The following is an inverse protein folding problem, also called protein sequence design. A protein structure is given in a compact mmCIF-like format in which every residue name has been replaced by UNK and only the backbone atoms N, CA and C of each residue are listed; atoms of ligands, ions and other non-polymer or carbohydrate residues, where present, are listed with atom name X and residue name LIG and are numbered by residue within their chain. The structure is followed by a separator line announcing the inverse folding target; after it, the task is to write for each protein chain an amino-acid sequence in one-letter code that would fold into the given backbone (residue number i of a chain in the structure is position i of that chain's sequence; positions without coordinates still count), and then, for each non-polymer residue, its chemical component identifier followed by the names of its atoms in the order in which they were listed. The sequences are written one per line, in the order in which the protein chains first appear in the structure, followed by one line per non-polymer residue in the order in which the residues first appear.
data_IF_107227600225
#
_entry.id   IF_107227600225
#
_cell.length_a   1.000
_cell.length_b   1.000
_cell.length_c   1.000
_cell.angle_alpha   90.00
_cell.angle_beta   90.00
_cell.angle_gamma   90.00
#
_symmetry.space_group_name_H-M   'P 1'
#
loop_
_entity.id
_entity.type
_entity.pdbx_description
1 polymer ?
#
# COMPACT_ATOMS: atom_id res chain seq x y z
N UNK A 1 32.04 34.19 -38.23
CA UNK A 1 32.69 32.54 -37.93
C UNK A 1 32.64 32.65 -35.66
N UNK A 2 32.26 32.99 -35.45
CA UNK A 2 32.63 33.06 -34.00
C UNK A 2 30.93 32.73 -33.01
N UNK A 3 30.18 32.93 -33.98
CA UNK A 3 28.40 32.64 -33.35
C UNK A 3 27.82 31.70 -33.62
N UNK A 4 28.43 30.82 -34.38
CA UNK A 4 28.21 29.13 -34.36
C UNK A 4 28.83 28.28 -33.54
N UNK A 5 30.22 28.64 -32.86
CA UNK A 5 31.14 27.97 -32.02
C UNK A 5 30.10 28.04 -30.41
N UNK A 6 29.43 28.99 -30.09
CA UNK A 6 28.89 29.75 -28.82
C UNK A 6 27.43 28.82 -29.22
N UNK A 7 26.94 28.36 -29.99
CA UNK A 7 25.83 27.57 -30.14
C UNK A 7 25.98 26.02 -29.81
N UNK A 8 26.68 25.46 -30.30
CA UNK A 8 26.99 24.15 -30.10
C UNK A 8 27.79 23.88 -28.23
N UNK A 9 28.82 24.85 -27.63
CA UNK A 9 28.93 24.95 -26.51
C UNK A 9 26.99 24.89 -25.74
N UNK A 10 26.36 25.52 -25.76
CA UNK A 10 25.18 25.42 -24.99
C UNK A 10 24.67 24.29 -24.72
N UNK A 11 24.85 22.72 -26.05
CA UNK A 11 23.97 21.48 -26.59
C UNK A 11 24.58 20.99 -25.32
N UNK A 12 26.08 20.92 -25.10
CA UNK A 12 26.95 19.97 -24.27
C UNK A 12 26.67 20.26 -22.40
N UNK A 13 26.00 21.16 -22.35
CA UNK A 13 25.46 21.66 -20.95
C UNK A 13 24.31 20.83 -20.23
N UNK A 14 22.99 20.29 -21.05
CA UNK A 14 22.07 19.74 -20.70
C UNK A 14 22.42 17.91 -21.04
N UNK A 15 23.18 17.52 -20.30
CA UNK A 15 23.03 16.08 -20.37
C UNK A 15 22.81 16.29 -18.78
N UNK A 16 21.66 15.79 -18.81
CA UNK A 16 20.85 15.15 -17.67
C UNK A 16 19.59 15.35 -16.88
N UNK A 17 18.61 14.51 -18.79
CA UNK A 17 16.57 15.03 -18.50
C UNK A 17 16.36 13.82 -17.45
N UNK A 18 16.79 14.08 -15.81
CA UNK A 18 16.04 13.38 -15.02
C UNK A 18 15.18 14.52 -13.76
N UNK A 19 14.46 15.35 -15.19
CA UNK A 19 13.98 16.66 -14.80
C UNK A 19 12.41 15.56 -13.31
N UNK A 20 12.71 14.72 -12.48
CA UNK A 20 11.91 14.13 -11.77
C UNK A 20 12.54 15.41 -10.58
N UNK A 21 10.96 15.80 -9.86
CA UNK A 21 11.26 17.13 -8.60
C UNK A 21 11.56 16.46 -7.74
N UNK A 22 12.64 16.51 -7.18
CA UNK A 22 13.55 16.37 -5.47
C UNK A 22 12.35 15.48 -4.86
N UNK A 23 12.00 14.09 -4.77
CA UNK A 23 11.33 13.64 -4.03
C UNK A 23 11.66 13.51 -2.60
N UNK A 24 11.53 14.77 -1.91
CA UNK A 24 11.50 15.21 -0.67
C UNK A 24 9.93 14.27 0.09
N UNK A 25 10.16 12.91 0.11
CA UNK A 25 9.31 12.03 0.83
C UNK A 25 9.63 12.09 2.48
N UNK A 26 9.13 11.89 3.18
CA UNK A 26 9.31 12.14 4.85
C UNK A 26 9.80 10.50 4.53
N UNK A 27 10.55 9.74 5.35
CA UNK A 27 10.98 8.25 5.50
C UNK A 27 9.83 7.39 5.76
N UNK A 28 8.65 7.83 6.01
CA UNK A 28 7.69 7.53 6.47
C UNK A 28 6.12 8.35 6.05
N UNK A 29 4.96 7.89 5.50
CA UNK A 29 3.77 8.83 5.46
C UNK A 29 2.96 7.98 6.45
N UNK A 30 2.09 8.88 6.73
CA UNK A 30 1.00 8.12 7.64
C UNK A 30 -0.69 8.70 7.42
N UNK A 31 -1.64 7.86 6.93
CA UNK A 31 -2.91 8.56 6.59
C UNK A 31 -3.74 8.19 8.17
N UNK A 32 -3.83 8.76 8.69
CA UNK A 32 -5.25 9.00 10.11
C UNK A 32 -6.22 9.75 9.84
N UNK A 33 -7.29 8.99 10.43
CA UNK A 33 -8.61 9.72 10.75
C UNK A 33 -9.01 10.87 11.47
N UNK A 34 -9.29 12.26 11.36
CA UNK A 34 -9.57 12.90 11.93
C UNK A 34 -10.72 12.97 12.68
N UNK A 35 -11.44 12.06 11.76
CA UNK A 35 -13.24 12.20 12.85
C UNK A 35 -13.17 10.95 13.70
N UNK A 36 -14.89 10.47 13.43
CA UNK A 36 -15.11 8.64 13.69
C UNK A 36 -15.10 8.15 12.65
N UNK A 37 -14.41 7.81 11.81
CA UNK A 37 -14.42 6.57 10.69
C UNK A 37 -14.78 7.17 9.24
N UNK A 38 -14.92 6.19 8.38
CA UNK A 38 -15.55 6.68 7.36
C UNK A 38 -14.85 7.59 6.21
N UNK A 39 -14.11 8.25 6.76
CA UNK A 39 -13.37 9.93 5.88
C UNK A 39 -12.99 9.78 4.45
N UNK A 40 -12.98 8.28 4.14
CA UNK A 40 -12.36 7.28 2.61
C UNK A 40 -10.71 7.24 2.57
N UNK A 41 -10.05 7.22 4.12
CA UNK A 41 -8.56 6.99 3.90
C UNK A 41 -7.73 5.85 3.26
N UNK A 42 -8.81 5.16 3.13
CA UNK A 42 -8.31 4.19 1.77
C UNK A 42 -8.05 4.66 0.43
N UNK A 43 -8.86 5.67 0.38
CA UNK A 43 -8.95 6.54 -1.20
C UNK A 43 -7.11 6.33 -1.47
N UNK A 44 -7.03 7.71 0.33
CA UNK A 44 -5.46 8.33 0.22
C UNK A 44 -4.83 7.47 0.34
N UNK A 45 -4.53 6.73 0.32
CA UNK A 45 -4.02 4.95 0.79
C UNK A 45 -3.54 4.48 -0.55
N UNK A 46 -4.83 4.26 -1.28
CA UNK A 46 -4.31 3.74 -2.37
C UNK A 46 -3.79 4.74 -3.62
N UNK A 47 -3.33 5.52 -3.76
CA UNK A 47 -2.79 7.12 -4.09
C UNK A 47 -1.29 7.01 -3.62
N UNK A 48 -1.19 7.14 -2.56
CA UNK A 48 0.01 7.16 -1.71
C UNK A 48 0.97 6.31 -1.99
N UNK A 49 0.44 4.61 -2.34
CA UNK A 49 0.51 3.26 -2.33
C UNK A 49 1.11 3.10 -3.72
N UNK A 50 0.80 3.86 -4.73
CA UNK A 50 1.42 3.81 -5.82
C UNK A 50 3.39 4.26 -6.13
N UNK A 51 3.41 4.91 -5.32
CA UNK A 51 4.80 5.28 -4.84
C UNK A 51 5.23 4.70 -3.67
N UNK A 52 4.81 3.87 -2.93
CA UNK A 52 5.27 3.56 -1.75
C UNK A 52 6.18 2.36 -2.01
N UNK A 53 6.98 1.89 -1.29
CA UNK A 53 8.18 0.75 -1.53
C UNK A 53 7.52 -0.59 -0.48
N UNK A 54 6.95 -0.09 0.56
CA UNK A 54 5.89 -0.65 2.11
C UNK A 54 4.89 0.23 2.02
N UNK A 55 3.73 -0.60 2.13
CA UNK A 55 2.09 -0.14 3.18
C UNK A 55 2.14 -0.85 4.15
N UNK A 56 2.10 -0.44 5.24
CA UNK A 56 1.29 -1.14 6.73
C UNK A 56 0.60 -0.86 7.24
N UNK A 57 -0.08 -1.78 8.06
CA UNK A 57 -1.28 -1.55 8.92
C UNK A 57 -0.58 -1.69 9.76
N UNK A 58 -0.61 -0.86 10.95
CA UNK A 58 -0.65 -0.71 12.91
C UNK A 58 -1.05 -1.02 13.02
N UNK A 59 -2.67 -1.16 13.71
CA UNK A 59 -3.80 -1.26 14.61
C UNK A 59 -4.65 -1.31 13.70
N UNK A 60 -5.92 -1.94 14.95
CA UNK A 60 -7.20 -2.69 14.41
C UNK A 60 -7.30 -3.92 14.15
N UNK A 61 -8.24 -4.49 13.23
CA UNK A 61 -8.67 -5.73 13.00
C UNK A 61 -9.22 -5.63 11.64
N UNK A 62 -9.96 -6.18 11.54
CA UNK A 62 -11.25 -6.80 10.26
C UNK A 62 -12.70 -6.11 10.32
N UNK A 63 -12.25 -5.03 10.72
CA UNK A 63 -13.80 -4.06 11.56
C UNK A 63 -14.27 -3.08 10.60
N UNK A 64 -13.31 -3.00 9.53
CA UNK A 64 -12.98 -2.02 8.27
C UNK A 64 -12.89 -2.11 7.43
N UNK A 65 -14.24 -2.10 6.21
CA UNK A 65 -13.66 -2.84 4.93
C UNK A 65 -12.96 -1.20 4.02
N UNK A 66 -12.23 -1.82 3.26
CA UNK A 66 -11.40 -0.57 1.94
C UNK A 66 -11.89 -1.80 0.82
N UNK A 67 -12.61 -1.02 -0.21
CA UNK A 67 -12.76 -1.57 -1.92
C UNK A 67 -11.90 -0.55 -2.55
N UNK A 68 -10.65 -1.14 -4.02
CA UNK A 68 -10.17 -0.63 -4.57
C UNK A 68 -10.65 -1.49 -6.05
N UNK A 69 -10.66 -0.48 -6.79
CA UNK A 69 -10.88 -0.78 -8.48
C UNK A 69 -9.52 -0.61 -9.49
N UNK A 70 -9.21 -1.56 -9.93
CA UNK A 70 -7.94 -1.83 -10.77
C UNK A 70 -8.76 -2.25 -12.33
N UNK A 71 -9.08 -1.38 -12.81
CA UNK A 71 -9.31 -1.16 -14.37
C UNK A 71 -10.89 -1.76 -13.97
N UNK A 72 -11.12 -2.84 -14.25
CA UNK A 72 -12.60 -3.37 -14.34
C UNK A 72 -12.56 -4.51 -13.24
N UNK A 73 -11.55 -4.53 -12.06
CA UNK A 73 -11.36 -5.27 -11.00
C UNK A 73 -11.86 -4.75 -9.82
N UNK A 74 -12.67 -5.16 -8.60
CA UNK A 74 -12.57 -4.54 -7.59
C UNK A 74 -12.47 -5.55 -6.35
N UNK A 75 -11.27 -5.00 -5.72
CA UNK A 75 -10.86 -5.98 -4.95
C UNK A 75 -11.40 -5.37 -3.32
N UNK A 76 -11.13 -6.61 -2.47
CA UNK A 76 -12.33 -6.06 -1.23
C UNK A 76 -10.96 -6.27 0.04
N UNK A 77 -10.70 -5.22 0.66
CA UNK A 77 -9.26 -5.49 1.67
C UNK A 77 -10.56 -5.42 3.08
N UNK A 78 -10.02 -6.25 4.01
CA UNK A 78 -10.62 -5.93 5.53
C UNK A 78 -9.02 -5.70 6.70
N UNK A 79 -8.30 -6.78 6.27
CA UNK A 79 -7.05 -6.74 6.82
C UNK A 79 -5.67 -6.69 6.47
N UNK A 80 -5.90 -6.73 5.35
CA UNK A 80 -4.25 -6.80 4.20
C UNK A 80 -4.41 -5.39 3.85
N UNK A 81 -3.21 -4.68 4.00
CA UNK A 81 -2.99 -3.58 3.67
C UNK A 81 -3.27 -3.32 1.87
N UNK A 82 -4.58 -2.21 1.43
CA UNK A 82 -4.45 -2.07 0.28
C UNK A 82 -3.90 -2.30 -1.27
N UNK A 83 -2.44 -1.24 -0.60
CA UNK A 83 -1.38 -1.44 -1.40
C UNK A 83 -0.68 -2.77 -1.98
N UNK A 84 -1.16 -3.65 -1.33
CA UNK A 84 -0.77 -5.13 -1.64
C UNK A 84 -0.99 -5.29 -2.84
N UNK A 85 -1.88 -4.87 -3.70
CA UNK A 85 -2.45 -4.50 -4.84
C UNK A 85 -1.04 -4.25 -6.50
N UNK A 86 0.06 -3.30 -5.60
CA UNK A 86 0.86 -3.01 -6.32
C UNK A 86 2.05 -3.98 -6.32
N UNK A 87 2.10 -4.67 -7.07
CA UNK A 87 3.24 -5.71 -7.37
C UNK A 87 5.03 -5.26 -6.68
N UNK A 88 5.44 -3.87 -6.67
CA UNK A 88 6.79 -3.59 -6.27
C UNK A 88 6.40 -3.29 -5.03
N UNK A 89 5.22 -3.44 -4.27
CA UNK A 89 4.88 -3.39 -2.65
C UNK A 89 4.74 -3.79 -1.81
N UNK A 90 5.16 -4.22 -0.62
CA UNK A 90 5.70 -4.30 0.16
C UNK A 90 4.24 -4.17 1.20
N UNK A 91 3.91 -5.23 1.63
CA UNK A 91 2.67 -5.10 2.94
C UNK A 91 3.25 -5.80 3.88
N UNK A 92 2.77 -4.95 5.02
CA UNK A 92 2.96 -5.21 6.39
C UNK A 92 1.97 -5.36 6.99
N UNK A 93 2.03 -6.20 8.19
CA UNK A 93 0.48 -5.91 9.26
C UNK A 93 1.08 -6.29 10.42
N UNK A 94 1.26 -5.41 11.22
CA UNK A 94 1.87 -4.44 12.08
C UNK A 94 1.55 -5.21 13.39
N UNK A 95 2.00 -5.06 14.68
CA UNK A 95 1.80 -6.07 16.63
C UNK A 95 1.00 -5.44 16.65
N UNK A 96 0.13 -3.92 16.65
CA UNK A 96 -0.72 -3.69 17.11
C UNK A 96 -2.32 -4.29 16.36
N UNK A 97 -2.58 -4.96 15.00
CA UNK A 97 -3.44 -5.37 14.39
C UNK A 97 -4.00 -6.60 15.78
N UNK A 98 -4.86 -6.78 15.58
CA UNK A 98 -5.63 -8.48 16.05
C UNK A 98 -6.02 -8.93 14.77
N UNK A 99 -5.46 -10.30 14.46
CA UNK A 99 -5.62 -11.23 13.46
C UNK A 99 -6.53 -11.95 13.52
N UNK A 100 -7.69 -11.86 13.04
CA UNK A 100 -8.37 -13.90 12.55
C UNK A 100 -7.90 -14.64 11.36
N UNK A 101 -7.46 -15.15 11.68
CA UNK A 101 -6.80 -16.51 10.47
C UNK A 101 -7.74 -16.45 9.44
N UNK A 102 -9.05 -17.12 10.14
CA UNK A 102 -10.37 -17.60 8.99
C UNK A 102 -10.45 -16.51 7.94
N UNK A 103 -10.68 -15.26 8.22
CA UNK A 103 -11.15 -13.80 7.79
C UNK A 103 -9.84 -13.68 6.50
N UNK A 104 -8.50 -13.53 7.37
CA UNK A 104 -7.79 -13.25 6.86
C UNK A 104 -6.99 -14.06 5.18
N UNK A 105 -7.67 -15.22 5.62
CA UNK A 105 -7.28 -16.49 4.61
C UNK A 105 -8.57 -16.23 3.84
N UNK A 106 -9.88 -16.14 3.78
CA UNK A 106 -10.53 -16.01 3.05
C UNK A 106 -10.65 -14.64 2.27
N UNK A 107 -10.33 -13.82 3.10
CA UNK A 107 -9.72 -12.13 2.23
C UNK A 107 -8.91 -12.17 0.77
N UNK A 108 -7.72 -13.14 1.40
CA UNK A 108 -6.55 -13.64 0.16
C UNK A 108 -7.40 -14.52 -0.35
N UNK A 109 -7.84 -15.53 -0.21
CA UNK A 109 -8.45 -16.49 -1.09
C UNK A 109 -8.76 -15.54 -2.52
N UNK A 110 -10.02 -14.48 -1.80
CA UNK A 110 -11.26 -13.84 -2.84
C UNK A 110 -10.45 -13.34 -3.52
N UNK A 111 -9.35 -12.22 -2.83
CA UNK A 111 -8.54 -11.41 -3.31
C UNK A 111 -7.86 -11.99 -5.12
N UNK A 112 -7.14 -13.31 -4.51
CA UNK A 112 -6.36 -14.07 -5.17
C UNK A 112 -7.04 -14.35 -6.63
N UNK A 113 -8.65 -15.21 -6.57
CA UNK A 113 -9.24 -15.35 -7.48
C UNK A 113 -9.53 -14.13 -8.44
N UNK A 114 -9.86 -13.25 -8.28
CA UNK A 114 -9.59 -11.45 -8.42
C UNK A 114 -8.16 -11.10 -9.30
N UNK A 115 -7.37 -11.95 -9.26
CA UNK A 115 -6.25 -11.89 -9.72
C UNK A 115 -4.65 -10.72 -8.65
N UNK A 116 -5.37 -10.90 -7.52
CA UNK A 116 -4.07 -10.58 -6.29
C UNK A 116 -2.64 -12.20 -6.05
N UNK A 117 -1.88 -11.59 -7.28
CA UNK A 117 -0.80 -12.44 -7.20
C UNK A 117 0.57 -11.97 -6.65
N UNK A 118 1.11 -13.22 -6.38
CA UNK A 118 2.51 -13.15 -5.63
C UNK A 118 2.61 -12.24 -4.36
N UNK A 119 1.52 -12.56 -3.41
CA UNK A 119 1.08 -11.78 -2.07
C UNK A 119 2.46 -12.81 -1.11
N UNK A 120 2.72 -14.20 -1.28
CA UNK A 120 3.14 -14.99 -0.45
C UNK A 120 4.76 -14.51 -0.40
N UNK A 121 5.22 -13.92 -1.41
CA UNK A 121 6.74 -13.00 -1.20
C UNK A 121 6.84 -11.85 -0.46
N UNK A 122 5.35 -11.06 -0.39
CA UNK A 122 5.65 -9.77 -0.30
C UNK A 122 4.74 -9.46 1.24
N UNK A 123 3.69 -10.43 1.53
CA UNK A 123 3.32 -10.01 2.97
C UNK A 123 3.80 -10.20 4.13
N UNK A 124 4.38 -9.80 5.14
CA UNK A 124 4.92 -10.04 5.98
C UNK A 124 3.94 -9.78 7.32
N UNK A 125 3.88 -10.85 8.14
CA UNK A 125 3.01 -10.47 9.40
C UNK A 125 3.92 -10.47 10.65
N UNK A 126 3.49 -9.25 11.76
CA UNK A 126 4.36 -9.53 12.64
C UNK A 126 4.40 -10.77 13.24
N UNK A 127 4.96 -10.89 14.02
CA UNK A 127 5.32 -12.58 15.41
C UNK A 127 4.38 -12.47 16.17
N UNK A 128 4.19 -10.84 16.68
CA UNK A 128 3.69 -10.18 18.01
C UNK A 128 2.27 -9.65 17.79
N UNK A 129 1.81 -9.80 16.38
CA UNK A 129 0.32 -9.83 16.18
C UNK A 129 -0.74 -10.51 17.09
N UNK A 130 -1.75 -10.20 17.76
CA UNK A 130 -2.70 -10.38 18.78
C UNK A 130 -3.38 -11.55 17.57
N UNK A 131 -4.06 -12.61 18.23
CA UNK A 131 -4.79 -13.52 17.40
C UNK A 131 -6.36 -13.30 18.26
N UNK A 132 -7.10 -12.96 17.26
CA UNK A 132 -8.47 -12.77 17.09
C UNK A 132 -9.34 -14.53 17.14
N UNK A 133 -9.04 -15.10 18.53
CA UNK A 133 -9.65 -16.07 18.05
C UNK A 133 -11.41 -16.12 18.15
N UNK A 134 -11.81 -17.82 17.55
CA UNK A 134 -13.56 -17.17 17.38
C UNK A 134 -14.05 -17.40 18.97
N UNK A 135 -14.89 -16.71 19.21
CA UNK A 135 -15.67 -16.68 20.16
C UNK A 135 -16.02 -18.27 20.30
N UNK A 136 -15.82 -19.15 21.44
CA UNK A 136 -15.97 -20.43 22.44
C UNK A 136 -17.70 -20.36 22.46
N UNK A 137 -17.96 -21.77 21.56
CA UNK A 137 -19.91 -21.54 22.44
C UNK A 137 -19.94 -21.12 23.51
N UNK A 138 -20.51 -20.33 23.95
CA UNK A 138 -21.31 -19.81 25.76
C UNK A 138 -22.21 -21.59 25.90
N UNK A 139 -21.65 -21.95 26.76
CA UNK A 139 -22.80 -23.24 27.01
C UNK A 139 -24.58 -23.06 27.68
#
# INVERSE_FOLDING_TARGET
MESEENVKNLVHLNGNSNGSPPKNHSKACVVLGAQWGDEGKGKVVDLLAMDADIVCRCQGGNNAGHTVVVGNVEFDFHLLPSGIINSNCVAVVGNGVVIHLSQLFDEIRKNETKGLSNWKQRLFISDRAHLGLPQLPVP
#
